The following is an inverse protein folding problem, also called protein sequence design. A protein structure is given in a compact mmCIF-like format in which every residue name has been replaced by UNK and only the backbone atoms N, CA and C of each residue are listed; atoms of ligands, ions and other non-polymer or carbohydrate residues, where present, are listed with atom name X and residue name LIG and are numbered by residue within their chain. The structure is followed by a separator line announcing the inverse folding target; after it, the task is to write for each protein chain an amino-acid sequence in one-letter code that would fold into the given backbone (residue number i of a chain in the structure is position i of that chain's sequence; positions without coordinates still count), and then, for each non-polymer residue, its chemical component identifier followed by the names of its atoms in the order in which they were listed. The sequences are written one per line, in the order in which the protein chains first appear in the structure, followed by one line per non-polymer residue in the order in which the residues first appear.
data_IF_969698291768
#
_entry.id   IF_969698291768
#
_cell.length_a   1.000
_cell.length_b   1.000
_cell.length_c   1.000
_cell.angle_alpha   90.00
_cell.angle_beta   90.00
_cell.angle_gamma   90.00
#
_symmetry.space_group_name_H-M   'P 1'
#
loop_
_entity.id
_entity.type
_entity.pdbx_description
1 polymer ?
#
# COMPACT_ATOMS: atom_id res chain seq x y z
N UNK A 1 -17.19 -12.99 3.96
CA UNK A 1 -16.62 -12.60 4.29
C UNK A 1 -16.34 -11.16 3.89
N UNK A 2 -16.25 -9.97 4.42
CA UNK A 2 -15.88 -8.75 4.13
C UNK A 2 -14.24 -8.37 3.93
N UNK A 3 -13.69 -8.89 2.99
CA UNK A 3 -12.42 -8.95 3.17
C UNK A 3 -11.31 -7.87 2.68
N UNK A 4 -12.05 -7.07 1.91
CA UNK A 4 -11.47 -5.82 0.79
C UNK A 4 -12.46 -4.97 0.93
N UNK A 5 -12.00 -3.82 0.85
CA UNK A 5 -12.81 -2.22 0.69
C UNK A 5 -13.94 -2.45 -0.96
N UNK A 6 -13.54 -3.16 -1.43
CA UNK A 6 -14.24 -2.67 -2.61
C UNK A 6 -15.33 -4.12 -2.18
N UNK A 7 -15.30 -4.89 -1.98
CA UNK A 7 -16.25 -6.09 -1.47
C UNK A 7 -16.90 -5.46 0.60
N UNK A 8 -16.43 -4.52 0.64
CA UNK A 8 -17.28 -3.66 1.88
C UNK A 8 -18.11 -3.08 0.80
N UNK A 9 -17.69 -2.28 -0.16
CA UNK A 9 -18.86 -1.30 -0.72
C UNK A 9 -19.62 -1.99 -1.32
N UNK A 10 -19.35 -2.98 -2.02
CA UNK A 10 -20.26 -4.36 -3.13
C UNK A 10 -21.33 -4.62 -2.19
N UNK A 11 -21.24 -5.28 -1.02
CA UNK A 11 -22.09 -5.81 0.21
C UNK A 11 -22.84 -3.99 0.76
N UNK A 12 -22.25 -3.11 0.91
CA UNK A 12 -23.46 -1.88 1.14
C UNK A 12 -24.33 -1.48 -0.22
N UNK A 13 -23.72 -1.67 -1.42
CA UNK A 13 -24.57 -1.55 -2.54
C UNK A 13 -25.58 -2.62 -2.88
N UNK A 14 -25.38 -3.92 -2.53
CA UNK A 14 -26.27 -5.25 -2.81
C UNK A 14 -27.26 -5.55 -1.84
N UNK A 15 -27.61 -4.86 -0.49
CA UNK A 15 -28.28 -5.10 0.45
C UNK A 15 -27.93 -5.89 1.64
N UNK A 16 -26.78 -6.74 1.43
CA UNK A 16 -26.32 -7.82 2.43
C UNK A 16 -26.01 -7.12 3.84
N UNK A 17 -25.78 -6.41 3.92
CA UNK A 17 -26.00 -5.28 5.31
C UNK A 17 -27.59 -5.77 6.30
N UNK A 18 -28.74 -5.86 5.79
CA UNK A 18 -30.00 -5.95 6.13
C UNK A 18 -30.06 -7.15 6.60
N UNK A 19 -29.09 -7.98 6.44
CA UNK A 19 -29.29 -9.90 6.46
C UNK A 19 -28.65 -9.94 7.89
N UNK A 20 -27.58 -9.06 8.60
CA UNK A 20 -27.00 -8.88 9.89
C UNK A 20 -27.98 -8.56 10.90
N UNK A 21 -27.82 -10.04 11.54
CA UNK A 21 -28.68 -9.23 12.96
C UNK A 21 -28.51 -8.29 13.64
N UNK A 22 -29.83 -7.84 13.85
CA UNK A 22 -30.28 -6.63 15.03
C UNK A 22 -29.93 -4.67 13.65
N UNK A 23 -29.22 -5.30 12.37
CA UNK A 23 -29.64 -4.20 11.30
C UNK A 23 -30.82 -3.76 10.74
N UNK A 24 -31.32 -3.25 10.94
CA UNK A 24 -32.81 -2.64 10.29
C UNK A 24 -32.34 -2.05 9.49
N UNK A 25 -33.44 -1.56 7.85
CA UNK A 25 -32.85 -0.86 6.80
C UNK A 25 -32.75 0.49 7.56
N UNK A 26 -33.14 1.34 8.15
CA UNK A 26 -32.75 2.65 8.05
C UNK A 26 -31.51 2.73 8.98
N UNK A 27 -30.92 1.99 9.63
CA UNK A 27 -29.14 1.73 10.24
C UNK A 27 -28.71 1.28 9.13
N UNK A 28 -29.31 0.05 8.14
CA UNK A 28 -28.17 -0.15 6.99
C UNK A 28 -28.26 1.18 5.85
N UNK A 29 -29.19 1.70 6.02
CA UNK A 29 -28.84 3.23 5.34
C UNK A 29 -28.17 4.41 5.33
N UNK A 30 -27.70 4.26 6.82
CA UNK A 30 -27.29 5.34 7.57
C UNK A 30 -25.40 4.73 7.03
N UNK A 31 -25.28 3.29 7.71
CA UNK A 31 -24.15 2.65 7.71
C UNK A 31 -23.73 2.65 5.80
N UNK A 32 -24.27 2.67 4.77
CA UNK A 32 -24.32 2.64 3.58
C UNK A 32 -23.85 4.33 3.14
N UNK A 33 -24.71 5.22 3.47
CA UNK A 33 -24.41 6.91 3.52
C UNK A 33 -22.95 7.34 3.92
N UNK A 34 -22.60 6.98 5.31
CA UNK A 34 -21.38 6.84 6.05
C UNK A 34 -20.39 6.47 4.80
N UNK A 35 -20.82 5.04 5.00
CA UNK A 35 -19.45 4.38 3.69
C UNK A 35 -19.26 4.94 2.71
N UNK A 36 -20.03 5.58 1.67
CA UNK A 36 -19.81 5.88 0.66
C UNK A 36 -19.48 7.23 0.70
N UNK A 37 -18.98 8.31 1.79
CA UNK A 37 -18.92 9.66 1.92
C UNK A 37 -17.05 9.20 2.45
N UNK A 38 -17.12 8.60 3.27
CA UNK A 38 -15.38 7.79 3.85
C UNK A 38 -14.66 7.31 2.37
N UNK A 39 -15.50 6.11 1.58
CA UNK A 39 -14.86 5.78 0.48
C UNK A 39 -14.72 6.87 -0.87
N UNK A 40 -15.66 7.56 -0.90
CA UNK A 40 -16.05 8.96 -1.69
C UNK A 40 -14.51 9.73 -2.01
N UNK A 41 -13.97 10.00 -0.84
CA UNK A 41 -13.13 10.90 -0.34
C UNK A 41 -11.74 9.79 -0.69
N UNK A 42 -11.57 8.77 0.02
CA UNK A 42 -10.48 8.11 -0.31
C UNK A 42 -10.23 7.86 -1.56
N UNK A 43 -10.95 7.43 -1.89
CA UNK A 43 -10.95 7.35 -3.81
C UNK A 43 -10.21 8.61 -4.87
N UNK A 44 -10.97 9.36 -4.03
CA UNK A 44 -10.57 10.90 -4.81
C UNK A 44 -9.13 11.08 -4.33
N UNK A 45 -8.46 10.87 -3.28
CA UNK A 45 -6.77 11.00 -2.79
C UNK A 45 -6.36 9.58 -3.63
N UNK A 46 -6.86 8.54 -4.05
CA UNK A 46 -6.10 7.65 -4.51
C UNK A 46 -6.09 7.98 -5.65
N UNK A 47 -7.13 8.26 -6.48
CA UNK A 47 -6.82 8.90 -7.75
C UNK A 47 -6.04 10.18 -8.43
N UNK A 48 -5.79 10.62 -7.27
CA UNK A 48 -4.78 12.34 -7.23
C UNK A 48 -3.49 11.33 -6.88
N UNK A 49 -3.42 10.42 -6.00
CA UNK A 49 -1.79 9.99 -5.71
C UNK A 49 -1.47 9.20 -7.00
N UNK A 50 -2.30 8.89 -7.50
CA UNK A 50 -1.91 7.76 -9.11
C UNK A 50 -1.74 8.46 -10.24
N UNK A 51 -2.36 9.62 -10.18
CA UNK A 51 -2.14 10.84 -11.18
C UNK A 51 -1.14 11.71 -11.21
N UNK A 52 -0.83 12.51 -9.93
CA UNK A 52 0.27 13.32 -9.72
C UNK A 52 1.83 12.94 -8.70
N UNK A 53 1.21 11.49 -8.43
CA UNK A 53 2.64 10.74 -7.75
C UNK A 53 3.31 10.43 -8.51
N UNK A 54 4.69 9.62 -8.08
CA UNK A 54 5.62 8.46 -8.97
C UNK A 54 4.62 7.61 -9.48
N UNK A 55 4.74 7.08 -11.17
CA UNK A 55 3.87 5.82 -11.29
C UNK A 55 4.25 4.47 -10.75
N UNK A 56 2.88 3.38 -10.73
CA UNK A 56 3.30 2.57 -9.99
C UNK A 56 4.24 1.49 -10.27
N UNK A 57 4.76 1.52 -12.17
CA UNK A 57 6.30 1.05 -12.45
C UNK A 57 7.11 1.81 -11.60
N UNK A 58 7.59 3.16 -11.59
CA UNK A 58 8.42 3.64 -10.44
C UNK A 58 8.72 3.18 -9.33
N UNK A 59 7.89 3.19 -8.78
CA UNK A 59 7.30 2.05 -6.98
C UNK A 59 7.69 1.22 -7.14
N UNK A 60 7.21 -0.10 -8.24
CA UNK A 60 8.03 -1.21 -8.09
C UNK A 60 9.15 -1.52 -8.71
N UNK A 61 9.95 -0.56 -9.37
CA UNK A 61 11.24 -0.71 -9.53
C UNK A 61 12.27 -0.39 -8.33
N UNK A 62 11.51 0.37 -7.52
CA UNK A 62 12.65 0.87 -6.32
C UNK A 62 12.27 -0.03 -5.06
N UNK A 63 10.91 -0.73 -5.19
CA UNK A 63 10.43 -1.79 -3.99
C UNK A 63 11.74 -2.98 -4.06
N UNK A 64 11.87 -3.55 -5.84
CA UNK A 64 12.73 -4.23 -6.66
C UNK A 64 14.11 -4.11 -5.65
N UNK A 65 14.88 -2.99 -6.20
CA UNK A 65 15.73 -2.83 -5.74
C UNK A 65 16.64 -2.71 -4.02
N UNK A 66 15.50 -2.03 -3.49
CA UNK A 66 15.34 -1.81 -1.92
C UNK A 66 15.46 -3.16 -1.63
N UNK A 67 14.36 -4.92 -1.87
CA UNK A 67 14.48 -5.64 -1.11
C UNK A 67 15.76 -6.39 -1.67
N UNK A 68 16.65 -6.65 -3.16
CA UNK A 68 17.78 -7.03 -3.33
C UNK A 68 18.44 -6.92 -2.58
N UNK A 69 18.92 -5.34 -2.35
CA UNK A 69 19.87 -5.05 -1.96
C UNK A 69 19.92 -5.09 -0.20
N UNK A 70 18.65 -4.75 0.63
CA UNK A 70 18.64 -5.21 1.72
C UNK A 70 18.64 -6.83 2.06
N UNK A 71 18.48 -7.81 1.28
CA UNK A 71 18.38 -9.24 1.46
C UNK A 71 20.06 -9.46 1.22
N UNK A 72 20.69 -8.70 0.38
CA UNK A 72 22.27 -8.52 0.13
C UNK A 72 22.66 -8.33 1.20
N UNK A 73 22.55 -7.47 2.53
CA UNK A 73 23.08 -6.97 3.56
C UNK A 73 23.94 -5.82 3.27
N UNK A 74 23.49 -4.88 2.02
CA UNK A 74 24.45 -3.84 1.39
C UNK A 74 23.56 -2.70 1.55
N UNK A 75 22.69 -2.37 2.18
CA UNK A 75 21.94 -1.02 2.63
C UNK A 75 22.56 -0.58 4.17
N UNK A 76 22.72 1.12 4.19
CA UNK A 76 22.88 1.07 5.74
C UNK A 76 21.78 0.93 6.77
N UNK A 77 22.23 1.05 7.91
CA UNK A 77 20.91 0.53 8.82
C UNK A 77 20.63 1.41 9.42
N UNK A 78 19.51 1.65 9.99
CA UNK A 78 19.07 3.00 10.52
C UNK A 78 18.86 2.27 12.48
N UNK A 79 19.04 3.37 13.22
CA UNK A 79 18.18 2.91 14.62
C UNK A 79 16.77 3.26 14.35
N UNK A 80 15.55 2.34 14.59
CA UNK A 80 14.47 2.73 14.26
C UNK A 80 13.77 3.35 15.63
N UNK A 81 12.44 4.12 15.67
CA UNK A 81 12.44 4.76 17.25
C UNK A 81 11.47 3.71 17.40
N UNK A 82 10.54 2.77 17.06
CA UNK A 82 9.86 2.21 17.56
C UNK A 82 10.00 0.96 17.25
N UNK A 83 9.76 0.34 18.22
CA UNK A 83 10.08 -1.61 18.04
C UNK A 83 11.70 -1.61 18.18
N UNK A 84 12.20 -0.52 18.97
CA UNK A 84 13.59 -1.13 19.36
C UNK A 84 14.15 -0.22 20.54
N UNK A 85 13.86 -1.33 21.61
CA UNK A 85 13.83 -1.27 22.96
C UNK A 85 15.78 -0.97 23.85
N UNK A 86 16.22 -1.53 22.77
CA UNK A 86 17.63 -1.51 22.52
C UNK A 86 18.68 -0.25 22.08
N UNK A 87 17.44 0.66 21.25
CA UNK A 87 18.22 1.92 20.84
C UNK A 87 19.38 1.10 19.30
N UNK A 88 19.47 -0.22 18.80
CA UNK A 88 20.03 -0.51 17.88
C UNK A 88 20.25 -0.02 16.31
N UNK A 89 20.82 0.28 15.68
CA UNK A 89 21.12 -0.22 13.84
C UNK A 89 20.50 -1.31 13.69
N UNK A 90 19.31 -1.70 12.99
CA UNK A 90 18.88 -3.02 12.49
C UNK A 90 18.23 -3.02 11.13
N UNK A 91 17.61 -1.55 10.76
CA UNK A 91 16.54 -1.55 10.21
C UNK A 91 17.11 -0.88 8.38
N UNK A 92 17.40 -1.65 7.54
CA UNK A 92 17.87 -1.36 6.57
C UNK A 92 17.03 0.01 5.97
N UNK A 93 17.81 0.78 4.79
CA UNK A 93 17.50 2.48 4.48
C UNK A 93 17.97 2.53 3.35
N UNK A 94 16.89 2.60 1.91
CA UNK A 94 17.58 3.07 1.19
C UNK A 94 17.17 4.62 0.53
N UNK A 95 18.14 5.03 -0.01
CA UNK A 95 17.66 6.54 -0.88
C UNK A 95 18.03 6.68 -2.12
N UNK A 96 17.32 6.50 -2.90
CA UNK A 96 17.24 6.53 -4.73
C UNK A 96 16.86 7.81 -4.93
N UNK A 97 17.51 7.89 -6.23
CA UNK A 97 16.81 9.07 -7.21
C UNK A 97 16.08 8.37 -8.55
N UNK A 98 15.07 8.84 -9.02
CA UNK A 98 14.43 8.54 -10.29
C UNK A 98 13.75 9.15 -11.21
N UNK A 99 14.99 10.03 -11.97
CA UNK A 99 13.75 11.38 -12.81
C UNK A 99 13.76 12.52 -11.64
N UNK A 100 12.69 13.04 -11.42
CA UNK A 100 12.34 14.21 -10.72
C UNK A 100 12.14 14.02 -9.19
N UNK A 101 12.03 12.52 -9.03
CA UNK A 101 11.80 12.13 -7.76
C UNK A 101 12.51 11.52 -6.64
N UNK A 102 13.37 12.03 -5.73
CA UNK A 102 13.76 11.36 -4.16
C UNK A 102 12.76 10.26 -3.68
N UNK A 103 13.73 9.23 -3.38
CA UNK A 103 13.03 8.18 -2.85
C UNK A 103 13.83 7.92 -1.42
N UNK A 104 13.16 7.54 -0.41
CA UNK A 104 13.74 6.81 0.81
C UNK A 104 12.52 6.13 1.32
N UNK A 105 13.17 4.40 0.76
CA UNK A 105 12.78 3.25 0.91
C UNK A 105 12.89 2.69 2.43
N UNK A 106 12.29 1.64 2.81
CA UNK A 106 12.55 0.59 4.33
C UNK A 106 11.59 -0.28 4.60
N UNK A 107 11.76 -1.24 5.04
CA UNK A 107 10.70 -2.08 5.63
C UNK A 107 9.87 -1.32 7.10
N UNK A 108 8.49 -2.03 6.97
CA UNK A 108 7.70 -1.34 7.88
C UNK A 108 7.64 -1.73 8.84
N UNK A 109 8.01 -0.59 9.86
CA UNK A 109 8.31 -1.31 11.65
C UNK A 109 6.76 -0.88 12.44
N UNK A 110 6.08 -1.01 12.04
CA UNK A 110 4.73 -0.63 12.53
C UNK A 110 3.73 -2.24 13.30
N UNK A 111 3.39 -1.89 14.32
CA UNK A 111 2.51 -2.84 15.69
C UNK A 111 2.01 -4.07 14.35
N UNK A 112 1.64 -3.61 13.26
CA UNK A 112 0.48 -4.64 12.60
C UNK A 112 1.56 -5.53 11.37
N UNK A 113 2.71 -4.82 11.59
CA UNK A 113 3.44 -5.57 10.50
C UNK A 113 4.36 -6.74 11.02
N UNK A 114 4.56 -6.39 12.30
CA UNK A 114 5.03 -7.15 13.45
C UNK A 114 4.03 -8.39 13.86
N UNK A 115 2.88 -7.99 14.32
CA UNK A 115 2.10 -8.99 14.34
C UNK A 115 1.20 -10.01 13.29
N UNK A 116 1.65 -9.51 11.70
CA UNK A 116 1.40 -10.07 11.04
C UNK A 116 2.63 -11.21 10.35
N UNK A 117 3.85 -10.82 10.90
CA UNK A 117 5.14 -11.32 10.58
C UNK A 117 5.33 -10.80 9.41
N UNK A 118 5.53 -9.83 8.58
CA UNK A 118 5.35 -8.59 7.57
C UNK A 118 6.46 -8.23 7.22
N UNK A 119 7.20 -7.73 8.64
CA UNK A 119 8.25 -7.29 8.94
C UNK A 119 9.38 -7.24 8.00
N UNK A 120 9.46 -7.78 6.73
CA UNK A 120 10.74 -7.86 5.95
C UNK A 120 9.58 -7.88 4.43
N UNK A 121 8.46 -8.14 4.25
CA UNK A 121 7.62 -7.83 3.01
C UNK A 121 6.76 -6.75 2.82
N UNK A 122 6.67 -5.74 3.90
CA UNK A 122 6.04 -4.40 3.64
C UNK A 122 6.93 -3.34 3.42
N UNK A 123 7.03 -3.08 2.35
CA UNK A 123 8.09 -2.02 2.07
C UNK A 123 7.43 -0.37 2.23
N UNK A 124 7.92 0.37 2.62
CA UNK A 124 7.68 2.06 2.88
C UNK A 124 7.96 2.53 1.68
N UNK A 125 7.50 3.47 0.91
CA UNK A 125 7.79 4.26 -0.03
C UNK A 125 7.65 5.59 0.12
N UNK A 126 8.16 6.45 0.77
CA UNK A 126 8.41 7.87 0.73
C UNK A 126 8.90 8.64 -0.73
N UNK A 127 8.41 9.43 -1.25
CA UNK A 127 8.87 10.03 -2.37
C UNK A 127 8.64 11.66 -2.31
N UNK A 128 9.43 12.13 -3.01
CA UNK A 128 10.02 13.50 -2.84
C UNK A 128 9.59 14.35 -4.33
N UNK A 129 9.04 15.32 -4.60
CA UNK A 129 9.19 16.15 -5.47
C UNK A 129 10.70 17.32 -5.19
N UNK A 130 10.29 17.92 -6.43
CA UNK A 130 11.31 19.44 -6.47
C UNK A 130 10.48 20.20 -5.91
N UNK A 131 9.43 20.39 -4.96
CA UNK A 131 9.06 21.15 -4.33
C UNK A 131 8.41 20.53 -2.77
N UNK A 132 9.63 19.13 -2.37
CA UNK A 132 9.96 18.72 -1.18
C UNK A 132 8.03 18.03 -0.66
N UNK A 133 6.84 18.07 -1.83
CA UNK A 133 5.93 17.32 -0.93
C UNK A 133 6.01 15.71 -0.93
N UNK A 134 5.89 15.60 -0.04
CA UNK A 134 6.13 14.19 0.99
C UNK A 134 4.58 13.71 0.23
N UNK A 135 5.00 12.28 -0.35
CA UNK A 135 3.90 11.01 -0.86
C UNK A 135 4.69 9.79 -0.20
N UNK A 136 3.46 9.12 0.46
CA UNK A 136 4.02 8.37 0.76
C UNK A 136 2.84 7.11 0.16
N UNK A 137 3.68 5.50 -0.05
CA UNK A 137 3.11 4.49 -0.14
C UNK A 137 3.85 3.43 0.08
N UNK A 138 2.85 2.02 0.36
CA UNK A 138 3.73 0.94 0.55
C UNK A 138 3.00 -0.20 0.14
N UNK A 139 4.44 -1.03 -0.42
CA UNK A 139 4.51 -2.02 -1.83
C UNK A 139 4.38 -3.26 -0.42
N UNK A 140 3.57 -4.02 -1.23
CA UNK A 140 3.83 -5.59 -0.43
C UNK A 140 3.10 -6.78 -1.51
N UNK A 141 3.74 -7.87 -0.91
CA UNK A 141 2.96 -8.97 -1.87
C UNK A 141 1.92 -9.53 -1.52
N UNK A 142 0.89 -9.57 -2.63
CA UNK A 142 -0.68 -9.78 -2.75
C UNK A 142 -0.91 -11.33 -2.42
N UNK A 143 -1.63 -11.77 -1.83
CA UNK A 143 -1.75 -12.80 -0.44
C UNK A 143 -3.28 -13.43 -1.25
N UNK A 144 -3.59 -13.06 -2.11
CA UNK A 144 -5.02 -13.48 -2.85
C UNK A 144 -5.52 -12.43 -4.14
N UNK A 145 -6.09 -13.24 -5.11
CA UNK A 145 -7.08 -12.64 -6.18
C UNK A 145 -6.01 -12.31 -7.17
N UNK A 146 -5.97 -12.11 -8.62
CA UNK A 146 -5.57 -12.19 -9.74
C UNK A 146 -4.16 -11.35 -9.45
N UNK A 147 -3.85 -10.97 -8.35
CA UNK A 147 -2.09 -10.33 -8.55
C UNK A 147 -1.62 -11.41 -7.94
N UNK A 148 -2.15 -12.74 -7.20
CA UNK A 148 -1.20 -13.28 -6.05
C UNK A 148 0.13 -13.73 -6.01
N UNK A 149 1.02 -13.44 -5.35
CA UNK A 149 2.42 -13.91 -5.18
C UNK A 149 3.10 -12.19 -6.26
N UNK A 150 2.20 -11.50 -6.37
CA UNK A 150 2.79 -10.13 -7.11
C UNK A 150 3.26 -8.99 -6.31
N UNK A 151 4.00 -8.74 -6.80
CA UNK A 151 4.41 -7.01 -5.46
C UNK A 151 2.90 -5.83 -6.18
N UNK A 152 2.75 -5.19 -5.08
CA UNK A 152 1.00 -4.10 -5.57
C UNK A 152 1.45 -3.18 -4.53
N UNK A 153 1.08 -1.91 -4.63
CA UNK A 153 1.76 -0.76 -4.11
C UNK A 153 -0.43 -0.62 -3.76
N UNK A 154 -0.17 -0.38 -2.19
CA UNK A 154 -1.57 -0.44 -1.51
C UNK A 154 -2.36 0.49 -2.18
N UNK A 155 -3.27 0.78 -2.67
CA UNK A 155 -4.54 1.75 -2.92
C UNK A 155 -4.01 2.28 -4.26
N UNK A 156 -3.42 1.09 -4.99
CA UNK A 156 -3.09 1.62 -6.40
C UNK A 156 -3.37 0.15 -7.35
N UNK A 157 -4.27 -0.69 -6.92
CA UNK A 157 -4.35 -2.19 -7.51
C UNK A 157 -4.35 -2.32 -8.85
N UNK A 158 -5.42 -1.07 -9.03
CA UNK A 158 -5.81 -1.06 -10.42
C UNK A 158 -5.03 -0.81 -11.57
N UNK A 159 -3.86 0.26 -10.93
CA UNK A 159 -2.85 0.31 -11.98
C UNK A 159 -1.55 -0.58 -11.46
N UNK A 160 -1.76 -1.32 -10.42
CA UNK A 160 -1.33 -2.65 -10.56
C UNK A 160 -1.33 -3.62 -11.62
N UNK A 161 -2.91 -4.14 -11.66
CA UNK A 161 -3.39 -4.85 -12.81
C UNK A 161 -3.09 -4.57 -13.98
N UNK A 162 -2.84 -3.09 -14.44
CA UNK A 162 -2.42 -2.70 -15.61
C UNK A 162 -1.19 -2.78 -16.03
N UNK A 163 -0.12 -2.47 -14.99
CA UNK A 163 1.51 -2.88 -15.51
C UNK A 163 1.53 -4.22 -15.49
N UNK A 164 1.25 -4.84 -14.78
CA UNK A 164 1.44 -6.85 -15.21
C UNK A 164 0.79 -7.07 -16.32
N UNK A 165 -0.37 -6.57 -16.65
CA UNK A 165 -1.01 -7.06 -18.09
C UNK A 165 -0.15 -6.38 -19.17
N UNK A 166 0.26 -5.26 -19.03
CA UNK A 166 1.03 -4.45 -20.23
C UNK A 166 2.39 -5.74 -19.82
N UNK A 167 3.10 -6.01 -18.89
CA UNK A 167 4.26 -6.69 -18.63
C UNK A 167 4.64 -8.08 -18.84
N UNK A 168 3.32 -8.88 -18.63
CA UNK A 168 3.15 -9.94 -19.58
C UNK A 168 2.50 -10.05 -20.58
N UNK A 169 2.34 -9.00 -21.76
CA UNK A 169 2.01 -8.45 -23.05
C UNK A 169 3.11 -8.53 -23.61
N UNK A 170 4.30 -8.67 -23.23
CA UNK A 170 5.48 -8.22 -24.22
C UNK A 170 6.63 -9.38 -24.33
N UNK A 171 6.63 -10.40 -25.52
CA UNK A 171 6.95 -11.39 -25.55
C UNK A 171 8.69 -11.86 -25.44
#
# INVERSE_FOLDING_TARGET
QLDNLEALETAAHDGRLEAVPGVGPRRAAAVRATLASILGRSRTIRQRRAADGPGVELLLDVDREYREQATAGRLPVIAPKRFNPEGKAWLPILHTQRGDWHFTVLYSNTARAHELGRTQDWVVVYGYDDHQQEVQYTVVTETRGPLLGKRVVRGLEAACRAFYQRQDSIP
#
